data_IF_940726954314
#
_entry.id   IF_940726954314
#
_cell.length_a   1.000
_cell.length_b   1.000
_cell.length_c   1.000
_cell.angle_alpha   90.00
_cell.angle_beta   90.00
_cell.angle_gamma   90.00
#
_symmetry.space_group_name_H-M   'P 1'
#
loop_
_entity.id
_entity.type
_entity.pdbx_description
1 polymer ?
#
# COMPACT_ATOMS: atom_id res chain seq x y z
N UNK A 1 10.85 -3.06 13.85
CA UNK A 1 10.51 -3.83 12.52
C UNK A 1 9.27 -2.78 12.09
N UNK A 2 9.22 -1.77 11.63
CA UNK A 2 8.17 -0.58 10.86
C UNK A 2 7.92 -1.40 10.00
N UNK A 3 6.24 -1.47 9.49
CA UNK A 3 5.71 -2.20 8.59
C UNK A 3 4.97 -1.00 7.68
N UNK A 4 5.18 -0.99 6.34
CA UNK A 4 4.66 -0.27 5.61
C UNK A 4 4.17 -0.82 4.41
N UNK A 5 3.08 -0.33 4.12
CA UNK A 5 1.81 -0.91 3.50
C UNK A 5 2.00 0.07 2.08
N UNK A 6 2.32 0.02 1.08
CA UNK A 6 2.60 0.44 -0.47
C UNK A 6 1.60 0.17 -1.53
N UNK A 7 0.56 1.39 -1.42
CA UNK A 7 -0.42 1.09 -2.24
C UNK A 7 -0.82 2.31 -3.76
N UNK A 8 -0.38 1.70 -4.72
CA UNK A 8 -0.65 2.05 -6.10
C UNK A 8 -2.22 2.58 -6.18
N UNK A 9 -2.50 3.53 -6.86
CA UNK A 9 -3.81 3.83 -6.78
C UNK A 9 -4.26 4.92 -8.13
N UNK A 10 -5.57 4.69 -8.65
CA UNK A 10 -5.62 6.04 -10.18
C UNK A 10 -7.37 5.61 -10.26
N UNK A 11 -7.75 6.12 -9.68
CA UNK A 11 -8.94 6.59 -9.71
C UNK A 11 -10.39 5.71 -8.79
N UNK A 12 -9.74 5.61 -7.18
CA UNK A 12 -10.16 4.73 -6.94
C UNK A 12 -10.90 5.13 -4.99
N UNK A 13 -11.42 6.29 -5.97
CA UNK A 13 -12.21 7.22 -4.72
C UNK A 13 -13.53 6.32 -3.74
N UNK A 14 -14.02 5.40 -4.08
CA UNK A 14 -15.28 4.52 -3.73
C UNK A 14 -14.89 3.43 -2.82
N UNK A 15 -13.33 3.40 -2.89
CA UNK A 15 -13.05 2.14 -1.90
C UNK A 15 -11.76 2.63 -1.33
N UNK A 16 -10.80 3.20 -1.49
CA UNK A 16 -9.38 3.34 -1.24
C UNK A 16 -9.41 3.90 0.16
N UNK A 17 -10.35 4.36 0.69
CA UNK A 17 -10.68 5.00 2.49
C UNK A 17 -11.10 4.26 3.11
N UNK A 18 -11.84 2.93 2.81
CA UNK A 18 -12.06 1.66 3.87
C UNK A 18 -10.77 0.65 3.82
N UNK A 19 -9.70 1.05 2.48
CA UNK A 19 -8.84 0.17 2.29
C UNK A 19 -7.38 0.28 3.42
N UNK A 20 -7.60 1.94 3.44
CA UNK A 20 -6.87 2.48 3.95
C UNK A 20 -6.82 2.48 5.26
N UNK A 21 -7.85 2.77 5.88
CA UNK A 21 -8.85 2.36 7.19
C UNK A 21 -8.23 0.99 8.19
N UNK A 22 -8.79 0.37 7.23
CA UNK A 22 -8.69 -1.51 7.62
C UNK A 22 -7.22 -1.58 7.40
N UNK A 23 -5.99 -1.48 6.60
CA UNK A 23 -5.10 -1.34 6.80
C UNK A 23 -4.08 -0.79 7.94
N UNK A 24 -4.49 0.22 8.46
CA UNK A 24 -4.11 0.41 9.40
C UNK A 24 -4.59 -0.24 10.90
N UNK A 25 -4.93 -1.19 10.65
CA UNK A 25 -5.06 -2.02 11.96
C UNK A 25 -4.08 -3.13 12.01
N UNK A 26 -3.13 -3.23 10.77
CA UNK A 26 -2.13 -4.29 10.59
C UNK A 26 -0.52 -3.95 10.30
N UNK A 27 -0.50 -2.40 10.16
CA UNK A 27 0.59 -2.38 9.14
C UNK A 27 0.74 -0.96 10.51
N UNK A 28 2.20 -0.38 10.57
CA UNK A 28 2.41 0.77 11.92
C UNK A 28 1.93 2.30 10.46
N UNK A 29 2.32 1.84 9.44
CA UNK A 29 1.96 2.98 7.73
C UNK A 29 1.45 2.93 6.95
N UNK A 30 0.67 3.75 6.50
CA UNK A 30 0.34 3.45 4.66
C UNK A 30 0.69 4.34 4.22
N UNK A 31 1.57 4.21 3.09
CA UNK A 31 1.54 5.30 1.43
C UNK A 31 0.98 4.88 0.63
N UNK A 32 -0.18 5.59 -0.04
CA UNK A 32 -0.67 5.71 -1.52
C UNK A 32 0.13 6.44 -2.35
N UNK A 33 0.15 6.21 -3.49
CA UNK A 33 0.95 6.67 -4.65
C UNK A 33 -0.74 6.44 -5.76
N UNK A 34 -1.05 8.18 -5.59
CA UNK A 34 -1.92 8.52 -6.12
C UNK A 34 -1.11 9.01 -7.94
N UNK A 35 -1.29 7.81 -8.81
CA UNK A 35 -0.82 8.18 -10.05
C UNK A 35 -1.56 8.77 -11.01
N UNK A 36 -2.03 10.31 -10.51
CA UNK A 36 -2.20 11.16 -11.45
C UNK A 36 -3.96 11.07 -11.14
N UNK A 37 -4.35 10.31 -10.31
CA UNK A 37 -6.37 10.39 -10.32
C UNK A 37 -6.82 11.97 -10.75
N UNK A 38 -8.00 11.53 -11.20
CA UNK A 38 -9.26 13.05 -11.77
C UNK A 38 -10.29 13.10 -10.46
N UNK A 39 -10.33 12.23 -9.81
CA UNK A 39 -11.12 12.02 -8.80
C UNK A 39 -10.85 12.62 -7.38
N UNK A 40 -11.42 12.23 -6.39
CA UNK A 40 -10.93 12.18 -4.60
C UNK A 40 -10.27 11.12 -4.27
N UNK A 41 -9.45 10.40 -4.73
CA UNK A 41 -8.69 9.53 -4.40
C UNK A 41 -7.83 10.35 -3.92
N UNK A 42 -6.99 11.01 -3.79
CA UNK A 42 -6.17 11.87 -2.99
C UNK A 42 -5.98 11.55 -1.92
N UNK A 43 -7.59 12.97 -1.46
CA UNK A 43 -7.87 13.52 -0.45
C UNK A 43 -8.38 12.23 0.59
N UNK A 44 -9.62 11.22 -0.17
CA UNK A 44 -10.15 10.08 0.85
C UNK A 44 -8.88 9.82 1.23
N UNK A 45 -7.39 8.69 0.41
CA UNK A 45 -6.80 8.41 1.35
C UNK A 45 -5.91 9.13 2.18
N UNK A 46 -5.76 10.28 2.15
CA UNK A 46 -5.09 11.22 3.32
C UNK A 46 -6.28 11.26 4.51
N UNK A 47 -7.69 11.56 4.03
CA UNK A 47 -8.04 12.00 5.16
C UNK A 47 -8.53 10.16 6.02
N UNK A 48 -8.12 9.25 5.57
CA UNK A 48 -7.97 7.86 5.86
C UNK A 48 -6.91 7.76 6.70
N UNK A 49 -5.95 8.62 6.64
CA UNK A 49 -4.36 8.19 7.24
C UNK A 49 -3.33 7.85 6.92
N UNK A 50 -3.39 7.76 5.10
CA UNK A 50 -2.52 7.63 4.23
C UNK A 50 -1.45 8.72 4.35
N UNK A 51 -0.62 8.68 4.22
CA UNK A 51 0.68 9.26 3.18
C UNK A 51 0.23 9.34 1.80
N UNK A 52 -0.09 10.07 1.44
CA UNK A 52 0.10 10.73 -0.22
C UNK A 52 1.06 11.06 -1.28
N UNK A 53 1.74 10.18 -1.85
CA UNK A 53 2.06 11.09 -2.89
C UNK A 53 1.29 11.21 -4.18
N UNK A 54 1.63 12.07 -4.73
CA UNK A 54 0.74 12.22 -5.74
C UNK A 54 1.42 12.61 -7.27
N UNK A 55 1.12 12.01 -7.92
CA UNK A 55 1.70 12.18 -9.58
C UNK A 55 0.94 13.33 -10.28
N UNK A 56 1.62 14.15 -11.11
CA UNK A 56 0.47 15.14 -11.84
C UNK A 56 -0.15 14.49 -13.27
N UNK A 57 0.54 13.36 -13.25
CA UNK A 57 0.08 12.88 -14.57
C UNK A 57 -0.07 11.25 -14.37
N UNK A 58 -0.54 10.46 -14.85
CA UNK A 58 -0.80 8.61 -15.05
C UNK A 58 0.53 8.42 -15.69
N UNK A 59 1.78 7.62 -15.29
CA UNK A 59 2.76 6.80 -15.55
C UNK A 59 2.54 5.59 -15.60
N UNK A 60 1.41 4.27 -15.05
CA UNK A 60 1.52 3.64 -14.91
C UNK A 60 1.69 3.07 -14.12
N UNK A 61 0.82 1.54 -13.21
CA UNK A 61 1.27 0.87 -12.40
C UNK A 61 2.59 0.67 -11.42
N UNK A 62 3.53 0.21 -12.80
CA UNK A 62 5.17 -0.15 -12.64
C UNK A 62 5.87 1.33 -12.13
N UNK A 63 5.26 2.61 -12.89
CA UNK A 63 5.91 4.04 -11.88
C UNK A 63 5.60 3.93 -10.64
N UNK A 64 4.44 3.88 -10.45
CA UNK A 64 3.63 4.04 -9.05
C UNK A 64 4.75 3.33 -7.93
N UNK A 65 4.58 1.69 -8.24
CA UNK A 65 5.70 1.18 -7.52
C UNK A 65 6.75 1.20 -7.29
N UNK A 66 7.72 1.75 -8.30
CA UNK A 66 9.32 1.96 -8.25
C UNK A 66 8.77 3.21 -7.37
N UNK A 67 8.25 4.31 -7.51
CA UNK A 67 8.44 5.09 -6.40
C UNK A 67 7.64 5.55 -5.12
N UNK A 68 6.87 4.35 -4.85
CA UNK A 68 6.68 3.57 -3.37
C UNK A 68 8.32 2.43 -2.89
N UNK A 69 8.31 1.89 -3.83
CA UNK A 69 9.99 1.55 -3.53
C UNK A 69 11.09 2.54 -2.93
N UNK A 70 11.06 3.76 -3.82
CA UNK A 70 11.94 4.55 -3.28
C UNK A 70 11.67 5.04 -1.79
N UNK A 71 10.53 5.20 -1.91
CA UNK A 71 9.96 6.20 -0.34
C UNK A 71 10.32 5.30 0.58
N UNK A 72 9.85 4.33 0.30
CA UNK A 72 10.12 2.92 1.73
C UNK A 72 11.41 2.93 2.16
N UNK A 73 11.90 2.50 1.35
CA UNK A 73 13.72 3.18 1.44
C UNK A 73 14.56 4.17 2.25
N UNK A 74 13.62 5.47 1.66
CA UNK A 74 13.92 6.34 2.27
C UNK A 74 13.75 6.63 3.94
N UNK A 75 12.47 6.11 3.69
CA UNK A 75 11.63 5.76 5.25
C UNK A 75 12.24 4.83 6.56
N UNK A 76 13.20 3.94 5.37
CA UNK A 76 14.11 2.86 6.46
C UNK A 76 13.15 2.09 6.97
N UNK A 77 12.08 1.51 6.08
CA UNK A 77 10.99 0.57 6.51
C UNK A 77 11.32 -0.80 6.56
N UNK A 78 11.53 -1.41 7.78
CA UNK A 78 12.17 -2.40 8.03
C UNK A 78 11.00 -3.50 6.90
N UNK A 79 9.63 -3.97 7.02
CA UNK A 79 9.22 -4.84 6.54
C UNK A 79 8.20 -3.72 5.36
N UNK A 80 8.59 -4.20 3.93
CA UNK A 80 7.03 -3.50 2.67
C UNK A 80 6.09 -4.91 2.51
N UNK A 81 5.19 -3.94 2.31
CA UNK A 81 3.98 -4.55 1.71
C UNK A 81 3.55 -4.16 0.60
N UNK A 82 3.26 -4.54 -0.41
CA UNK A 82 2.48 -3.91 -1.84
C UNK A 82 0.56 -4.56 -1.63
N UNK A 83 -0.16 -3.90 -2.25
CA UNK A 83 -1.57 -4.38 -2.12
C UNK A 83 -2.05 -3.06 -2.94
N UNK A 84 -2.99 -3.68 -3.81
CA UNK A 84 -3.95 -2.71 -4.65
C UNK A 84 -5.09 -1.92 -4.16
N UNK A 85 -5.18 -0.57 -4.90
CA UNK A 85 -5.89 0.45 -3.65
C UNK A 85 -7.45 -0.14 -4.40
N UNK A 86 -7.81 -1.02 -5.08
CA UNK A 86 -9.15 -1.28 -5.28
C UNK A 86 -10.31 -2.26 -4.49
N UNK A 87 -9.78 -2.86 -3.25
CA UNK A 87 -10.51 -3.50 -2.29
C UNK A 87 -10.54 -5.05 -2.92
N UNK A 88 -9.55 -5.42 -3.69
CA UNK A 88 -10.11 -7.16 -4.10
C UNK A 88 -8.92 -7.83 -2.89
N UNK A 89 -8.06 -7.12 -2.74
CA UNK A 89 -7.06 -7.66 -1.19
C UNK A 89 -7.60 -7.35 -0.09
N UNK A 90 -7.24 -8.56 0.93
CA UNK A 90 -8.43 -8.45 2.25
C UNK A 90 -7.24 -7.85 3.24
N UNK A 91 -7.57 -6.62 3.73
CA UNK A 91 -6.24 -5.90 4.77
C UNK A 91 -5.85 -6.62 5.96
N UNK A 92 -6.75 -7.61 6.79
CA UNK A 92 -6.70 -8.74 7.67
C UNK A 92 -5.64 -10.08 7.09
N UNK A 93 -5.57 -10.30 6.18
CA UNK A 93 -4.16 -11.35 5.33
C UNK A 93 -2.90 -10.96 5.52
N UNK A 94 -2.92 -9.27 5.53
CA UNK A 94 -1.86 -8.46 5.62
C UNK A 94 -0.98 -9.25 6.74
N UNK A 95 -1.12 -9.52 8.03
CA UNK A 95 -0.23 -10.40 9.29
C UNK A 95 -0.04 -11.53 8.48
N UNK A 96 -0.60 -12.71 7.85
CA UNK A 96 -0.08 -14.18 7.52
C UNK A 96 0.98 -13.74 6.26
N UNK A 97 1.02 -12.78 5.61
CA UNK A 97 2.40 -12.21 4.77
C UNK A 97 3.37 -11.62 5.68
N UNK A 98 3.23 -11.28 6.66
CA UNK A 98 4.10 -10.45 7.07
C UNK A 98 5.25 -11.62 8.53
N UNK A 99 4.29 -12.20 8.88
CA UNK A 99 4.77 -13.08 9.97
C UNK A 99 6.15 -14.04 9.70
N UNK A 100 6.26 -14.61 8.06
CA UNK A 100 7.14 -15.41 8.02
C UNK A 100 8.71 -14.09 8.10
N UNK A 101 8.00 -13.26 7.31
CA UNK A 101 9.62 -12.14 7.38
C UNK A 101 9.83 -11.87 8.26
N UNK A 102 9.16 -11.56 9.58
CA UNK A 102 9.34 -11.02 10.97
C UNK A 102 9.60 -12.44 11.92
N UNK A 103 9.74 -13.47 11.57
CA UNK A 103 9.66 -14.87 12.60
C UNK A 103 10.44 -15.73 12.15
N UNK A 104 10.51 -15.83 10.78
CA UNK A 104 11.04 -17.13 10.19
C UNK A 104 12.27 -16.80 9.29
N UNK A 105 12.69 -15.58 9.31
CA UNK A 105 13.72 -14.82 8.46
C UNK A 105 13.64 -15.09 6.65
N UNK A 106 12.09 -14.77 6.50
CA UNK A 106 11.65 -15.09 5.07
C UNK A 106 12.00 -13.43 4.29
N UNK A 107 12.80 -13.49 2.72
CA UNK A 107 13.50 -12.14 2.58
C UNK A 107 11.68 -11.55 1.78
N UNK A 108 11.28 -12.54 0.76
CA UNK A 108 9.82 -12.57 0.28
C UNK A 108 8.56 -13.30 0.65
N UNK A 109 7.63 -13.11 0.59
CA UNK A 109 6.47 -13.81 1.15
C UNK A 109 5.10 -12.94 -0.06
N UNK A 110 4.91 -14.04 -1.14
CA UNK A 110 3.82 -14.02 -1.83
C UNK A 110 2.54 -14.29 -1.62
N UNK A 111 1.53 -13.51 -1.83
CA UNK A 111 0.09 -14.04 -1.28
C UNK A 111 -0.07 -14.55 -2.58
N UNK A 112 -0.64 -15.79 -2.60
CA UNK A 112 -1.70 -16.55 -3.70
C UNK A 112 -2.32 -16.73 -3.23
N UNK A 113 -3.55 -17.13 -4.74
CA UNK A 113 -5.02 -17.34 -4.63
C UNK A 113 -5.47 -18.29 -4.77
N UNK A 114 -4.69 -19.79 -5.33
CA UNK A 114 -5.47 -21.15 -5.30
C UNK A 114 -4.35 -21.71 -4.82
N UNK A 115 -5.44 -22.73 -4.01
CA UNK A 115 -5.12 -24.23 -3.58
C UNK A 115 -4.55 -25.19 -4.95
#
# INVERSE_FOLDING_TARGET
MTTLLCIPAFNEENVIGDVVKKSLEFVDHVVVYDDGSSDKTSEIAENAGAYVIRNSQNKGKGYALQSLFKYAKHQNSEVIVTMDGDGQFKPDEIPKLCRPILNDGQDLVVGYRFD
#
